data_IF_411772771786
#
_entry.id   IF_411772771786
#
_cell.length_a   1.000
_cell.length_b   1.000
_cell.length_c   1.000
_cell.angle_alpha   90.00
_cell.angle_beta   90.00
_cell.angle_gamma   90.00
#
_symmetry.space_group_name_H-M   'P 1'
#
loop_
_entity.id
_entity.type
_entity.pdbx_description
1 polymer ?
#
# COMPACT_ATOMS: atom_id res chain seq x y z
N UNK A 1 -15.14 -12.72 25.45
CA UNK A 1 -13.29 -12.85 24.20
C UNK A 1 -13.86 -11.74 23.29
N UNK A 2 -13.73 -10.74 23.35
CA UNK A 2 -13.68 -9.75 22.14
C UNK A 2 -12.87 -8.29 22.25
N UNK A 3 -11.37 -8.28 22.96
CA UNK A 3 -10.75 -7.89 22.98
C UNK A 3 -9.57 -7.59 21.32
N UNK A 4 -9.28 -9.08 21.40
CA UNK A 4 -8.31 -9.63 20.21
C UNK A 4 -8.25 -9.02 19.37
N UNK A 5 -9.45 -8.73 18.66
CA UNK A 5 -9.48 -8.53 17.19
C UNK A 5 -9.90 -7.58 16.45
N UNK A 6 -10.16 -6.26 17.53
CA UNK A 6 -9.42 -5.06 17.06
C UNK A 6 -8.02 -4.45 17.27
N UNK A 7 -7.54 -4.75 18.04
CA UNK A 7 -6.09 -4.62 18.08
C UNK A 7 -5.32 -4.72 16.68
N UNK A 8 -5.48 -6.38 15.92
CA UNK A 8 -5.08 -6.67 14.59
C UNK A 8 -5.67 -5.96 13.46
N UNK A 9 -6.80 -5.32 13.37
CA UNK A 9 -7.19 -4.35 12.36
C UNK A 9 -6.68 -3.36 12.29
N UNK A 10 -6.61 -2.67 13.69
CA UNK A 10 -5.73 -1.18 14.21
C UNK A 10 -4.14 -1.37 13.30
N UNK A 11 -3.95 -2.29 13.68
CA UNK A 11 -1.93 -2.48 13.24
C UNK A 11 -1.81 -2.75 11.75
N UNK A 12 -2.99 -3.32 10.82
CA UNK A 12 -2.89 -3.56 9.53
C UNK A 12 -3.31 -2.07 8.90
N UNK A 13 -4.21 -1.36 9.53
CA UNK A 13 -4.80 0.23 8.96
C UNK A 13 -3.51 0.91 9.23
N UNK A 14 -3.07 1.14 9.93
CA UNK A 14 -1.36 1.88 10.87
C UNK A 14 -0.51 1.27 9.72
N UNK A 15 -0.62 0.27 9.26
CA UNK A 15 0.59 -0.68 8.48
C UNK A 15 0.38 0.18 7.47
N UNK A 16 -1.03 -0.21 6.66
CA UNK A 16 -0.78 0.88 5.53
C UNK A 16 -1.06 2.26 5.07
N UNK A 17 -0.92 2.64 6.63
CA UNK A 17 -1.23 4.57 6.61
C UNK A 17 0.58 4.76 6.56
N UNK A 18 1.52 3.67 7.04
CA UNK A 18 3.32 4.26 7.41
C UNK A 18 3.40 3.68 5.39
N UNK A 19 2.82 2.41 4.77
CA UNK A 19 3.16 2.21 3.40
C UNK A 19 2.68 3.94 2.63
N UNK A 20 1.87 4.12 2.72
CA UNK A 20 1.89 5.54 2.13
C UNK A 20 2.28 6.44 2.40
N UNK A 21 3.03 6.38 3.86
CA UNK A 21 4.19 7.78 3.90
C UNK A 21 5.44 7.54 3.57
N UNK A 22 5.54 6.03 3.34
CA UNK A 22 6.81 6.18 2.45
C UNK A 22 6.74 5.70 0.97
N UNK A 23 5.60 5.63 0.33
CA UNK A 23 5.35 6.35 -1.25
C UNK A 23 5.60 7.94 -1.14
N UNK A 24 4.39 8.83 -0.17
CA UNK A 24 4.99 9.90 0.01
C UNK A 24 6.01 10.84 0.13
N UNK A 25 7.44 10.08 0.85
CA UNK A 25 8.31 10.46 0.74
C UNK A 25 9.60 10.42 -0.52
N UNK A 26 8.80 9.07 -1.13
CA UNK A 26 9.50 8.53 -2.30
C UNK A 26 9.41 9.64 -3.49
N UNK A 27 7.91 10.06 -3.36
CA UNK A 27 7.21 11.20 -4.42
C UNK A 27 8.27 12.93 -4.11
N UNK A 28 8.22 12.63 -3.12
CA UNK A 28 9.31 14.08 -2.49
C UNK A 28 10.64 14.09 -2.40
N UNK A 29 11.16 12.81 -2.26
CA UNK A 29 12.91 12.62 -2.78
C UNK A 29 13.10 12.88 -3.99
N UNK A 30 12.07 12.01 -4.65
CA UNK A 30 12.40 11.74 -6.20
C UNK A 30 12.50 13.79 -6.78
N UNK A 31 11.12 14.14 -6.32
CA UNK A 31 11.33 15.80 -6.41
C UNK A 31 12.64 16.24 -6.08
N UNK A 32 13.04 16.07 -4.82
CA UNK A 32 13.97 16.79 -4.46
C UNK A 32 15.43 16.28 -5.49
N UNK A 33 15.54 15.08 -6.13
CA UNK A 33 16.62 14.55 -6.53
C UNK A 33 17.01 15.16 -8.00
N UNK A 34 15.60 15.68 -8.35
CA UNK A 34 15.12 16.35 -10.38
C UNK A 34 15.72 17.79 -9.81
N UNK A 35 15.05 18.45 -8.40
CA UNK A 35 15.69 19.65 -8.34
C UNK A 35 17.19 20.17 -8.21
N UNK A 36 17.90 18.98 -7.71
CA UNK A 36 19.46 19.00 -7.26
C UNK A 36 19.71 18.65 -8.34
N UNK A 37 19.76 18.10 -9.44
CA UNK A 37 19.93 18.16 -10.87
C UNK A 37 20.14 19.11 -11.50
N UNK A 38 18.83 19.50 -11.56
CA UNK A 38 18.48 20.89 -12.59
C UNK A 38 19.20 22.08 -11.73
N UNK A 39 19.35 22.30 -10.29
CA UNK A 39 20.20 23.28 -9.90
C UNK A 39 21.86 23.22 -10.40
N UNK A 40 22.34 21.87 -10.01
CA UNK A 40 23.79 21.36 -10.84
C UNK A 40 23.85 22.13 -11.99
N UNK A 41 22.78 21.53 -12.97
CA UNK A 41 23.22 21.89 -14.14
C UNK A 41 22.93 23.35 -14.64
N UNK A 42 22.08 24.13 -13.92
CA UNK A 42 22.20 25.48 -13.89
C UNK A 42 23.78 26.30 -13.45
N UNK A 43 24.06 25.96 -12.08
CA UNK A 43 25.09 26.21 -11.78
C UNK A 43 26.28 26.28 -12.64
N UNK A 44 26.54 25.16 -13.41
CA UNK A 44 27.43 24.67 -14.41
C UNK A 44 27.50 25.89 -15.76
N UNK A 45 26.23 26.14 -15.89
CA UNK A 45 26.76 27.68 -17.00
C UNK A 45 26.81 28.71 -16.74
N UNK A 46 26.70 29.19 -15.42
CA UNK A 46 27.14 30.25 -14.72
C UNK A 46 28.26 30.81 -14.57
N UNK A 47 29.07 31.57 -15.07
CA UNK A 47 30.34 32.42 -14.97
C UNK A 47 30.45 33.21 -13.50
N UNK A 48 30.87 33.03 -12.59
CA UNK A 48 32.35 32.07 -12.45
C UNK A 48 31.82 31.02 -11.43
N UNK A 49 31.11 30.68 -11.58
CA UNK A 49 30.45 28.95 -10.80
C UNK A 49 32.25 28.12 -10.90
N UNK A 50 32.34 27.60 -10.24
CA UNK A 50 33.80 26.97 -9.77
C UNK A 50 33.56 25.06 -10.65
N UNK A 51 34.45 24.92 -11.29
CA UNK A 51 34.12 23.12 -11.37
C UNK A 51 33.68 22.47 -9.84
N UNK A 52 34.88 22.80 -8.94
CA UNK A 52 34.22 22.11 -6.95
C UNK A 52 32.87 22.55 -7.21
N UNK A 53 32.08 23.98 -7.37
CA UNK A 53 30.99 23.83 -6.87
C UNK A 53 29.91 22.85 -7.73
N UNK A 54 30.07 22.53 -8.75
CA UNK A 54 29.00 21.98 -9.35
C UNK A 54 29.61 20.36 -9.03
N UNK A 55 31.10 20.20 -8.53
CA UNK A 55 31.06 18.78 -8.28
C UNK A 55 30.79 18.40 -6.43
N UNK A 56 30.31 19.20 -6.21
CA UNK A 56 29.55 19.00 -4.75
C UNK A 56 28.09 19.17 -4.89
N UNK A 57 27.80 19.99 -5.73
CA UNK A 57 25.79 19.70 -5.82
C UNK A 57 25.67 17.78 -6.72
N UNK A 58 26.57 17.19 -7.48
CA UNK A 58 26.92 16.68 -7.68
C UNK A 58 26.70 15.20 -6.87
N UNK A 59 27.66 15.39 -5.94
CA UNK A 59 28.22 14.20 -4.69
C UNK A 59 26.53 14.57 -4.14
N UNK A 60 25.93 16.10 -3.79
CA UNK A 60 24.80 15.85 -3.25
C UNK A 60 23.56 14.91 -3.71
N UNK A 61 23.54 14.87 -5.19
CA UNK A 61 23.13 14.36 -6.13
C UNK A 61 22.51 13.09 -5.58
N UNK A 62 24.08 12.30 -5.70
CA UNK A 62 24.22 11.13 -5.36
C UNK A 62 24.13 10.15 -3.85
N UNK A 63 24.46 11.00 -2.98
CA UNK A 63 23.47 10.64 -2.13
C UNK A 63 22.25 10.77 -1.53
N UNK A 64 21.48 11.66 -2.45
CA UNK A 64 19.95 11.67 -2.37
C UNK A 64 19.47 10.40 -3.23
N UNK A 65 20.16 9.88 -3.87
CA UNK A 65 19.79 8.65 -5.31
C UNK A 65 20.00 7.48 -4.32
N UNK A 66 21.18 7.23 -3.31
CA UNK A 66 21.40 6.23 -2.47
C UNK A 66 20.09 6.42 -1.27
N UNK A 67 19.87 7.51 -0.98
CA UNK A 67 18.75 7.38 0.21
C UNK A 67 17.53 7.01 -0.71
N UNK A 68 17.06 7.56 -2.02
CA UNK A 68 16.20 7.08 -2.65
C UNK A 68 15.93 5.31 -2.84
N UNK A 69 16.93 4.66 -2.95
CA UNK A 69 17.32 3.39 -3.43
C UNK A 69 16.90 2.89 -2.16
N UNK A 70 17.68 2.88 -1.24
CA UNK A 70 17.27 2.22 -0.15
C UNK A 70 15.44 2.43 0.51
N UNK A 71 15.07 3.47 0.06
CA UNK A 71 13.52 3.49 0.42
C UNK A 71 13.01 2.68 -0.64
N UNK A 72 13.12 2.81 -1.82
CA UNK A 72 12.58 1.93 -2.63
C UNK A 72 12.09 0.53 -2.33
N UNK A 73 13.71 -0.13 -1.53
CA UNK A 73 13.73 -1.09 -1.40
C UNK A 73 12.93 -1.29 -0.24
N UNK A 74 12.89 -0.58 0.88
CA UNK A 74 12.07 -0.76 2.09
C UNK A 74 10.88 -1.00 1.92
N UNK A 75 10.08 -0.26 0.70
CA UNK A 75 8.62 0.03 0.28
C UNK A 75 8.58 -1.67 -0.51
N UNK A 76 9.33 -2.03 -1.61
CA UNK A 76 9.24 -3.36 -2.29
C UNK A 76 8.95 -4.50 -0.58
N UNK A 77 9.70 -4.46 0.16
CA UNK A 77 9.85 -5.09 1.27
C UNK A 77 8.16 -5.79 2.12
N UNK A 78 7.87 -3.85 2.28
CA UNK A 78 6.46 -4.24 3.20
C UNK A 78 5.58 -4.53 2.00
N UNK A 79 5.23 -4.02 1.17
CA UNK A 79 4.24 -3.42 0.35
C UNK A 79 3.79 -5.02 -0.07
N UNK A 80 4.71 -6.51 -0.49
CA UNK A 80 4.53 -7.70 -0.68
C UNK A 80 3.82 -7.83 0.64
N UNK A 81 4.12 -7.76 1.75
CA UNK A 81 3.37 -8.42 3.29
C UNK A 81 1.78 -7.84 3.03
N UNK A 82 2.06 -6.71 2.69
CA UNK A 82 0.61 -6.00 2.77
C UNK A 82 -0.35 -6.40 1.37
N UNK A 83 0.02 -6.91 -0.03
CA UNK A 83 -0.59 -7.70 -0.64
C UNK A 83 -1.12 -8.91 -0.59
N UNK A 84 -0.26 -9.98 0.39
CA UNK A 84 -0.09 -11.28 0.59
C UNK A 84 -1.93 -10.95 1.72
N UNK A 85 -1.43 -9.84 2.40
CA UNK A 85 -2.58 -10.30 3.73
C UNK A 85 -4.07 -9.45 2.76
N UNK A 86 -4.15 -8.67 1.83
CA UNK A 86 -5.28 -8.22 0.98
C UNK A 86 -5.96 -9.48 -0.05
N UNK A 87 -4.85 -10.58 -0.36
CA UNK A 87 -5.21 -11.29 -1.34
C UNK A 87 -6.00 -12.78 -0.28
N UNK A 88 -5.58 -12.64 1.11
CA UNK A 88 -6.02 -13.71 2.23
C UNK A 88 -7.81 -13.48 2.80
N UNK A 89 -7.76 -11.88 3.07
CA UNK A 89 -8.88 -11.14 3.46
C UNK A 89 -10.16 -11.29 2.34
N UNK A 90 -9.41 -10.88 1.01
CA UNK A 90 -10.15 -11.07 -0.08
C UNK A 90 -10.45 -12.79 -0.32
N UNK A 91 -9.97 -13.66 -0.01
CA UNK A 91 -10.34 -14.96 0.26
C UNK A 91 -11.35 -15.21 0.90
N UNK A 92 -11.20 -14.81 2.21
CA UNK A 92 -12.34 -15.07 3.49
C UNK A 92 -13.37 -14.39 2.88
N UNK A 93 -13.39 -13.24 2.74
CA UNK A 93 -15.01 -12.77 2.08
C UNK A 93 -15.78 -13.31 1.26
N UNK A 94 -14.60 -13.66 0.00
CA UNK A 94 -15.27 -14.48 -1.07
C UNK A 94 -16.07 -15.79 -0.08
N UNK A 95 -15.38 -16.76 0.23
CA UNK A 95 -15.62 -17.50 0.92
C UNK A 95 -17.32 -17.50 1.65
N UNK A 96 -17.44 -16.16 2.61
CA UNK A 96 -18.14 -16.02 3.54
C UNK A 96 -20.01 -15.88 2.63
N UNK A 97 -19.09 -15.12 1.53
CA UNK A 97 -20.31 -14.86 0.57
C UNK A 97 -21.00 -15.94 0.01
N UNK A 98 -20.10 -16.89 -0.89
CA UNK A 98 -20.86 -17.93 -1.14
C UNK A 98 -21.28 -18.77 -0.01
N UNK A 99 -20.72 -18.85 1.36
CA UNK A 99 -21.56 -19.75 1.65
C UNK A 99 -23.00 -19.50 2.51
N UNK A 100 -23.01 -17.79 2.57
CA UNK A 100 -24.54 -16.82 2.80
C UNK A 100 -25.31 -17.29 1.45
N UNK A 101 -25.12 -17.35 0.36
CA UNK A 101 -26.13 -18.10 -0.92
C UNK A 101 -26.32 -19.16 -0.76
N UNK A 102 -25.09 -20.14 -0.69
CA UNK A 102 -25.93 -21.84 -0.39
C UNK A 102 -26.91 -21.97 1.16
N UNK A 103 -26.61 -20.90 2.11
CA UNK A 103 -28.01 -20.99 3.71
C UNK A 103 -28.96 -20.83 3.17
N UNK A 104 -29.34 -19.45 1.72
CA UNK A 104 -30.15 -18.72 1.44
C UNK A 104 -30.92 -19.58 0.57
N UNK A 105 -30.22 -20.48 -0.59
CA UNK A 105 -30.44 -21.32 -1.35
C UNK A 105 -31.17 -22.49 -0.76
N UNK A 106 -30.77 -23.18 0.35
CA UNK A 106 -30.99 -24.45 0.97
C UNK A 106 -32.74 -23.86 2.08
N UNK A 107 -32.72 -22.39 2.51
CA UNK A 107 -33.60 -21.97 3.40
C UNK A 107 -35.16 -21.42 2.15
N UNK A 108 -34.75 -21.15 1.22
CA UNK A 108 -35.82 -21.20 -0.12
C UNK A 108 -36.41 -21.94 0.13
N UNK A 109 -35.70 -23.31 -0.41
CA UNK A 109 -36.10 -24.76 -0.45
C UNK A 109 -37.22 -25.25 0.33
N UNK A 110 -37.07 -24.55 1.62
CA UNK A 110 -37.44 -25.48 3.12
C UNK A 110 -39.15 -24.48 3.08
N UNK A 111 -39.41 -23.54 2.72
CA UNK A 111 -40.49 -22.85 2.45
C UNK A 111 -41.58 -23.41 1.71
N UNK A 112 -41.25 -24.32 0.50
CA UNK A 112 -41.93 -25.03 -0.22
C UNK A 112 -43.12 -25.95 0.31
N UNK A 113 -42.44 -26.66 1.21
CA UNK A 113 -42.98 -27.46 1.99
C UNK A 113 -43.74 -27.78 3.43
N UNK A 114 -44.85 -26.62 3.11
CA UNK A 114 -46.10 -26.77 3.70
C UNK A 114 -47.23 -27.53 3.51
N UNK A 115 -47.20 -29.00 4.35
CA UNK A 115 -48.11 -30.00 3.86
C UNK A 115 -49.74 -29.02 3.84
N UNK A 116 -50.18 -29.35 2.79
CA UNK A 116 -51.77 -29.31 2.78
C UNK A 116 -52.31 -29.65 3.45
N UNK A 117 -52.89 -28.98 4.22
CA UNK A 117 -53.92 -29.84 5.54
C UNK A 117 -55.06 -30.05 4.51
N UNK A 118 -55.64 -30.74 3.98
CA UNK A 118 -57.20 -31.33 3.67
C UNK A 118 -57.16 -31.54 5.18
N UNK A 119 -58.53 -31.92 5.25
CA UNK A 119 -60.02 -31.55 5.23
C UNK A 119 -60.83 -31.00 6.77
N UNK A 120 -61.50 -30.50 6.37
CA UNK A 120 -63.05 -31.35 6.29
C UNK A 120 -64.13 -30.18 5.72
#
# INVERSE_FOLDING_TARGET
MGSINLTNRKAIEEYCCDLNKLSDFLTQYVSSYRLLIGGACELNQITPAKRSDVKHALERVNKLGDIIDELIYSIEKCQCEYIEYCEIKSNVIKCRIKKKCIEEELNDKCDEVKPQQKPL
#
